data_IF_885657085750
#
_entry.id   IF_885657085750
#
_cell.length_a   1.000
_cell.length_b   1.000
_cell.length_c   1.000
_cell.angle_alpha   90.00
_cell.angle_beta   90.00
_cell.angle_gamma   90.00
#
_symmetry.space_group_name_H-M   'P 1'
#
loop_
_entity.id
_entity.type
_entity.pdbx_description
1 polymer ?
#
# COMPACT_ATOMS: atom_id res chain seq x y z
N UNK A 1 5.32 13.67 16.79
CA UNK A 1 3.59 13.44 16.09
C UNK A 1 3.42 13.94 14.76
N UNK A 2 3.62 12.99 13.99
CA UNK A 2 3.72 13.21 12.39
C UNK A 2 2.91 11.85 11.94
N UNK A 3 1.66 13.06 11.95
CA UNK A 3 0.02 12.32 11.31
C UNK A 3 0.22 11.86 9.76
N UNK A 4 0.18 10.36 10.03
CA UNK A 4 0.33 9.78 8.82
C UNK A 4 -1.29 9.23 8.91
N UNK A 5 -2.18 10.49 8.46
CA UNK A 5 -3.34 10.15 7.57
C UNK A 5 -3.17 9.99 6.12
N UNK A 6 -3.26 8.69 5.51
CA UNK A 6 -3.50 8.53 4.37
C UNK A 6 -3.76 9.49 3.41
N UNK A 7 -3.37 9.95 2.67
CA UNK A 7 -4.25 11.38 1.91
C UNK A 7 -5.46 10.96 1.06
N UNK A 8 -6.43 11.46 1.39
CA UNK A 8 -7.76 11.71 1.05
C UNK A 8 -7.78 10.94 -0.31
N UNK A 9 -6.78 11.36 -1.36
CA UNK A 9 -6.80 10.95 -2.68
C UNK A 9 -6.98 9.00 -2.74
N UNK A 10 -5.36 9.06 -1.71
CA UNK A 10 -5.27 7.47 -1.75
C UNK A 10 -6.77 6.63 -1.20
N UNK A 11 -6.98 7.04 0.14
CA UNK A 11 -8.16 6.02 0.14
C UNK A 11 -8.92 6.03 -0.31
N UNK A 12 -9.48 6.94 -1.11
CA UNK A 12 -10.66 7.29 -2.67
C UNK A 12 -10.27 6.01 -3.55
N UNK A 13 -8.83 6.20 -3.80
CA UNK A 13 -8.60 5.27 -5.22
C UNK A 13 -8.30 3.71 -4.39
N UNK A 14 -8.40 3.16 -3.29
CA UNK A 14 -8.31 1.81 -2.67
C UNK A 14 -9.76 1.75 -2.49
N UNK A 15 -11.02 2.62 -2.31
CA UNK A 15 -12.12 2.32 -2.16
C UNK A 15 -12.92 2.26 -3.33
N UNK A 16 -12.78 3.05 -4.25
CA UNK A 16 -12.66 2.30 -5.51
C UNK A 16 -12.37 1.25 -6.11
N UNK A 17 -11.12 0.75 -5.90
CA UNK A 17 -10.82 -0.54 -6.17
C UNK A 17 -11.11 -1.87 -5.26
N UNK A 18 -12.11 -1.43 -4.19
CA UNK A 18 -12.57 -2.57 -3.55
C UNK A 18 -14.03 -2.83 -4.23
N UNK A 19 -14.48 -1.45 -4.51
CA UNK A 19 -15.94 -1.68 -5.21
C UNK A 19 -15.71 -2.11 -5.77
N UNK A 20 -14.81 -2.08 -7.50
CA UNK A 20 -14.71 -2.52 -7.93
C UNK A 20 -14.35 -3.87 -8.64
N UNK A 21 -13.87 -4.54 -7.73
CA UNK A 21 -13.35 -5.76 -7.50
C UNK A 21 -14.62 -6.44 -6.59
N UNK A 22 -15.46 -5.93 -5.70
CA UNK A 22 -16.63 -6.11 -5.53
C UNK A 22 -17.79 -6.93 -6.57
N UNK A 23 -18.06 -5.32 -7.10
CA UNK A 23 -19.00 -5.52 -7.79
C UNK A 23 -18.71 -6.69 -9.06
N UNK A 24 -17.49 -6.75 -9.81
CA UNK A 24 -16.76 -8.16 -10.56
C UNK A 24 -16.70 -9.60 -9.83
N UNK A 25 -16.67 -9.30 -8.48
CA UNK A 25 -15.83 -10.80 -8.33
C UNK A 25 -14.58 -11.26 -8.01
N UNK A 26 -14.06 -10.36 -9.35
CA UNK A 26 -12.53 -10.41 -9.42
C UNK A 26 -11.89 -9.68 -9.80
N UNK A 27 -10.82 -9.25 -9.67
CA UNK A 27 -9.97 -7.65 -9.97
C UNK A 27 -8.44 -8.59 -11.10
N UNK A 28 -8.13 -7.25 -11.86
CA UNK A 28 -7.09 -8.21 -12.30
C UNK A 28 -6.16 -7.28 -12.31
N UNK A 29 -4.62 -7.96 -12.49
CA UNK A 29 -3.60 -7.37 -12.07
C UNK A 29 -3.07 -6.30 -13.34
N UNK A 30 -3.70 -5.91 -14.01
CA UNK A 30 -3.44 -4.64 -14.97
C UNK A 30 -4.38 -3.43 -13.79
N UNK A 31 -5.44 -4.00 -13.84
CA UNK A 31 -6.34 -3.20 -13.06
C UNK A 31 -5.91 -2.82 -11.70
N UNK A 32 -4.93 -3.40 -10.52
CA UNK A 32 -4.63 -3.08 -9.69
C UNK A 32 -3.96 -1.97 -9.88
N UNK A 33 -2.64 -2.53 -11.05
CA UNK A 33 -1.51 -1.54 -11.73
C UNK A 33 -2.43 0.09 -11.96
N UNK A 34 -3.29 -0.28 -12.58
CA UNK A 34 -3.85 1.08 -12.68
C UNK A 34 -4.09 2.10 -12.02
N UNK A 35 -4.87 1.19 -11.06
CA UNK A 35 -5.04 2.08 -9.91
C UNK A 35 -4.31 2.63 -8.73
N UNK A 36 -3.37 1.86 -8.85
CA UNK A 36 -1.89 2.03 -8.08
C UNK A 36 -0.91 1.77 -8.78
N UNK A 37 -0.76 3.27 -9.08
CA UNK A 37 0.53 3.56 -9.87
C UNK A 37 2.05 3.19 -8.98
N UNK A 38 3.15 2.78 -9.47
CA UNK A 38 4.13 2.12 -8.92
C UNK A 38 4.96 3.75 -8.48
N UNK A 39 4.77 4.76 -9.22
CA UNK A 39 4.68 6.04 -8.40
C UNK A 39 4.62 6.24 -7.22
N UNK A 40 3.09 6.19 -7.12
CA UNK A 40 2.72 6.28 -5.51
C UNK A 40 2.79 5.08 -4.34
N UNK A 41 3.23 3.99 -4.61
CA UNK A 41 3.10 2.49 -4.09
C UNK A 41 4.21 1.63 -4.65
N UNK A 42 5.19 1.23 -3.45
CA UNK A 42 5.96 0.21 -3.64
C UNK A 42 5.32 -1.15 -4.13
N UNK A 43 6.51 -2.11 -5.08
CA UNK A 43 6.11 -3.45 -5.21
C UNK A 43 5.61 -4.08 -3.55
N UNK A 44 5.94 -4.20 -2.13
CA UNK A 44 5.74 -4.42 -1.13
C UNK A 44 4.49 -4.11 -0.92
N UNK A 45 4.08 -2.68 -0.98
CA UNK A 45 2.37 -2.36 -0.58
C UNK A 45 1.65 -2.61 -1.67
N UNK A 46 1.67 -2.50 -2.95
CA UNK A 46 1.02 -3.52 -3.56
C UNK A 46 0.58 -4.63 -3.91
N UNK A 47 1.62 -5.80 -2.90
CA UNK A 47 1.81 -6.99 -2.27
C UNK A 47 0.84 -6.87 -1.48
N UNK A 48 1.43 -6.15 0.28
CA UNK A 48 0.31 -5.97 1.06
C UNK A 48 -1.69 -5.53 1.05
N UNK A 49 -1.77 -4.65 -0.10
CA UNK A 49 -3.00 -4.22 -0.64
C UNK A 49 -3.60 -5.86 -1.23
N UNK A 50 -2.63 -6.08 -2.36
CA UNK A 50 -3.31 -7.66 -2.98
C UNK A 50 -3.28 -8.76 -1.91
N UNK A 51 -3.03 -9.00 -0.56
CA UNK A 51 -3.61 -9.89 0.37
C UNK A 51 -4.70 -9.01 0.88
N UNK A 52 -4.93 -8.10 1.27
CA UNK A 52 -6.26 -7.53 1.66
C UNK A 52 -6.82 -7.62 0.77
N UNK A 53 -7.47 -7.72 -0.36
CA UNK A 53 -8.16 -8.01 -1.58
C UNK A 53 -8.67 -9.34 -1.60
N UNK A 54 -7.54 -10.68 -1.29
CA UNK A 54 -7.83 -11.66 -1.19
C UNK A 54 -8.03 -11.89 -0.07
N UNK A 55 -8.05 -11.05 1.07
CA UNK A 55 -8.61 -11.51 2.35
C UNK A 55 -10.08 -11.13 2.47
N UNK A 56 -10.60 -10.02 1.57
CA UNK A 56 -11.93 -9.67 1.47
C UNK A 56 -12.89 -10.34 0.17
N UNK A 57 -11.77 -12.03 0.29
CA UNK A 57 -12.67 -12.90 -0.88
C UNK A 57 -12.56 -12.41 -2.42
N UNK A 58 -11.90 -11.43 -2.88
CA UNK A 58 -11.82 -10.99 -4.57
C UNK A 58 -11.04 -11.58 -4.80
N UNK A 59 -11.25 -12.81 -6.00
CA UNK A 59 -10.06 -13.37 -6.87
C UNK A 59 -9.36 -12.35 -7.35
N UNK A 60 -7.92 -12.54 -7.20
CA UNK A 60 -6.95 -11.96 -8.41
C UNK A 60 -6.66 -12.35 -9.05
N UNK A 61 -7.06 -12.05 -10.66
CA UNK A 61 -6.42 -12.86 -12.56
C UNK A 61 -5.37 -11.76 -12.74
N UNK A 62 -4.60 -12.68 -13.46
CA UNK A 62 -3.48 -12.32 -14.61
C UNK A 62 -4.10 -12.28 -15.60
N UNK A 63 -4.97 -12.35 -16.30
CA UNK A 63 -5.97 -12.22 -17.11
C UNK A 63 -7.46 -12.68 -17.52
N UNK A 64 -8.30 -11.41 -17.90
CA UNK A 64 -9.49 -11.43 -18.26
C UNK A 64 -10.23 -12.77 -18.75
N UNK A 65 -8.97 -13.33 -19.23
CA UNK A 65 -9.64 -14.78 -20.17
C UNK A 65 -9.36 -15.87 -19.56
N UNK A 66 -8.47 -15.70 -18.09
CA UNK A 66 -9.40 -16.45 -16.99
C UNK A 66 -10.40 -16.19 -15.85
N UNK A 67 -10.71 -15.40 -16.71
CA UNK A 67 -11.82 -15.08 -15.69
C UNK A 67 -13.58 -15.74 -16.13
N UNK A 68 -13.31 -16.19 -17.66
CA UNK A 68 -14.37 -16.49 -18.19
C UNK A 68 -14.16 -18.06 -17.72
N UNK A 69 -12.95 -19.00 -17.71
CA UNK A 69 -12.53 -20.07 -17.25
C UNK A 69 -12.96 -20.84 -15.94
N UNK A 70 -12.95 -19.60 -15.05
CA UNK A 70 -12.66 -19.81 -13.16
C UNK A 70 -14.37 -19.69 -13.44
N UNK A 71 -15.35 -18.89 -14.13
CA UNK A 71 -16.90 -18.78 -13.94
C UNK A 71 -17.42 -19.98 -14.10
N UNK A 72 -17.22 -20.92 -15.31
CA UNK A 72 -17.44 -22.41 -15.53
C UNK A 72 -17.74 -22.89 -14.52
N UNK A 73 -16.59 -22.94 -13.19
CA UNK A 73 -16.66 -24.25 -12.41
C UNK A 73 -16.69 -23.94 -11.02
N UNK A 74 -17.69 -22.69 -10.87
CA UNK A 74 -18.21 -22.41 -9.52
C UNK A 74 -19.54 -21.90 -9.95
N UNK A 75 -20.50 -22.77 -10.13
CA UNK A 75 -21.96 -22.53 -9.65
C UNK A 75 -21.97 -22.83 -8.12
N UNK A 76 -21.11 -21.78 -7.46
CA UNK A 76 -21.69 -21.83 -6.13
C UNK A 76 -21.52 -20.57 -5.98
N UNK A 77 -22.94 -20.00 -6.04
CA UNK A 77 -23.50 -18.99 -4.94
C UNK A 77 -22.65 -17.38 -5.29
N UNK A 78 -23.59 -17.06 -6.16
CA UNK A 78 -23.87 -15.29 -5.81
C UNK A 78 -24.84 -15.99 -4.64
N UNK A 79 -24.55 -15.89 -3.04
CA UNK A 79 -25.14 -15.22 -1.98
C UNK A 79 -24.58 -13.83 -1.63
N UNK A 80 -25.67 -12.97 -2.25
CA UNK A 80 -26.26 -12.41 -1.22
C UNK A 80 -26.49 -12.38 0.03
N UNK A 81 -25.15 -12.28 0.78
CA UNK A 81 -25.38 -12.69 2.69
C UNK A 81 -24.25 -12.01 2.99
N UNK A 82 -25.18 -11.32 4.03
CA UNK A 82 -25.03 -10.13 5.14
C UNK A 82 -24.25 -10.29 6.00
N UNK A 83 -22.99 -11.34 6.00
CA UNK A 83 -22.28 -11.91 7.35
C UNK A 83 -20.96 -12.34 7.41
N UNK A 84 -19.95 -11.27 6.47
CA UNK A 84 -18.66 -11.52 7.31
C UNK A 84 -17.82 -9.90 6.76
N UNK A 85 -18.77 -9.49 6.58
CA UNK A 85 -18.54 -8.22 6.18
C UNK A 85 -17.15 -7.09 6.45
N UNK A 86 -15.71 -7.32 6.50
CA UNK A 86 -15.09 -6.03 6.55
C UNK A 86 -15.60 -5.15 5.55
N UNK A 87 -16.37 -3.73 5.83
CA UNK A 87 -17.02 -2.77 5.59
C UNK A 87 -16.28 -2.29 4.63
N UNK A 88 -16.43 -1.58 3.94
CA UNK A 88 -15.22 -0.47 3.07
C UNK A 88 -14.59 0.02 3.53
N UNK A 89 -15.17 1.08 4.83
CA UNK A 89 -14.89 1.58 5.95
C UNK A 89 -13.74 0.98 6.94
N UNK A 90 -14.01 -0.63 7.12
CA UNK A 90 -12.79 -1.01 7.80
C UNK A 90 -11.64 -1.45 7.00
N UNK A 91 -11.90 -1.92 5.77
CA UNK A 91 -10.58 -1.99 5.24
C UNK A 91 -10.05 -1.02 4.80
N UNK A 92 -10.73 0.39 5.02
CA UNK A 92 -10.02 1.64 4.49
C UNK A 92 -9.21 2.11 6.38
N UNK A 93 -10.01 1.41 7.33
CA UNK A 93 -9.03 1.98 8.24
C UNK A 93 -8.08 0.90 8.60
N UNK A 94 -8.59 -0.37 8.86
CA UNK A 94 -7.39 -1.77 8.56
C UNK A 94 -6.08 -0.80 7.35
N UNK A 95 -5.97 -0.89 6.20
CA UNK A 95 -5.22 -0.23 5.40
C UNK A 95 -4.24 0.96 5.91
N UNK A 96 -5.51 1.75 6.61
CA UNK A 96 -4.59 3.30 7.29
C UNK A 96 -4.32 3.06 8.63
N UNK A 97 -4.66 1.78 9.23
CA UNK A 97 -3.61 1.44 10.27
C UNK A 97 -2.29 0.68 9.79
N UNK A 98 -2.45 -0.37 9.01
CA UNK A 98 -1.06 -0.61 8.48
C UNK A 98 -0.41 0.55 7.51
N UNK A 99 -0.57 1.61 7.48
CA UNK A 99 0.64 2.59 7.37
C UNK A 99 1.45 3.16 8.25
N UNK A 100 1.77 2.49 9.55
CA UNK A 100 2.80 2.49 10.49
C UNK A 100 3.69 1.45 10.34
N UNK A 101 3.58 0.77 8.73
CA UNK A 101 3.61 -0.77 8.54
C UNK A 101 4.39 -0.08 6.96
N UNK A 102 3.97 0.33 6.26
CA UNK A 102 4.10 0.84 5.01
C UNK A 102 5.10 1.86 4.69
N UNK A 103 5.41 2.54 6.10
CA UNK A 103 7.19 3.09 5.89
C UNK A 103 7.89 2.32 6.19
N UNK A 104 7.94 0.97 6.65
CA UNK A 104 9.23 -0.21 7.38
C UNK A 104 8.98 -0.97 6.15
N UNK A 105 9.88 -0.43 4.67
CA UNK A 105 10.53 -1.16 4.06
C UNK A 105 11.68 -2.20 4.66
N UNK A 106 11.60 -3.34 3.95
CA UNK A 106 12.22 -4.70 4.73
C UNK A 106 13.53 -4.46 4.15
N UNK A 107 14.28 -3.87 2.65
CA UNK A 107 15.31 -3.39 2.29
C UNK A 107 16.31 -2.43 2.86
N UNK A 108 17.43 -3.18 3.38
CA UNK A 108 18.50 -2.78 4.09
C UNK A 108 19.18 -1.28 3.22
N UNK A 109 18.91 -1.07 2.11
CA UNK A 109 19.34 -0.50 1.21
C UNK A 109 18.60 0.98 1.40
N UNK A 110 17.28 0.88 1.46
CA UNK A 110 16.40 1.83 1.75
C UNK A 110 15.91 2.31 2.66
N UNK A 111 16.26 1.76 3.79
CA UNK A 111 16.35 2.09 5.29
C UNK A 111 17.61 2.66 5.26
N UNK A 112 18.34 2.57 4.58
CA UNK A 112 19.69 3.31 4.66
C UNK A 112 19.02 4.83 4.22
N UNK A 113 18.98 4.78 2.74
CA UNK A 113 18.73 6.18 2.05
C UNK A 113 17.64 7.22 2.62
N UNK A 114 16.86 6.53 3.63
CA UNK A 114 15.75 6.69 4.27
C UNK A 114 16.48 8.15 5.78
N UNK A 115 16.76 6.86 6.54
CA UNK A 115 18.02 7.63 7.48
C UNK A 115 18.74 8.55 7.00
N UNK A 116 19.87 8.02 5.90
CA UNK A 116 20.51 9.38 5.39
C UNK A 116 19.61 10.53 4.77
N UNK A 117 18.82 10.34 4.45
CA UNK A 117 17.73 11.25 4.01
C UNK A 117 16.80 12.58 5.18
N UNK A 118 17.08 11.79 6.27
CA UNK A 118 16.56 12.59 7.32
C UNK A 118 17.75 13.67 8.06
N UNK A 119 19.04 13.32 7.79
CA UNK A 119 19.87 14.38 7.90
C UNK A 119 20.02 15.30 6.97
N UNK A 120 19.94 16.78 7.27
CA UNK A 120 19.93 18.09 6.15
C UNK A 120 21.67 17.97 5.90
N UNK A 121 21.62 18.61 4.73
CA UNK A 121 22.93 18.58 3.91
C UNK A 121 23.81 20.15 4.63
N UNK A 122 25.21 19.37 5.34
CA UNK A 122 25.94 20.95 5.77
C UNK A 122 25.96 21.61 4.68
N UNK A 123 26.13 23.20 5.53
CA UNK A 123 26.78 24.43 4.57
C UNK A 123 27.90 24.40 4.70
N UNK A 124 28.97 25.26 4.34
CA UNK A 124 30.06 25.37 4.72
C UNK A 124 30.40 26.23 6.28
N UNK A 125 29.99 26.69 6.87
CA UNK A 125 29.24 27.35 8.15
C UNK A 125 29.47 26.28 9.23
N UNK A 126 28.22 25.64 8.74
CA UNK A 126 27.93 24.35 9.37
C UNK A 126 29.51 23.62 9.97
N UNK A 127 30.07 23.01 8.73
CA UNK A 127 31.18 22.10 8.69
C UNK A 127 31.92 22.98 9.77
N UNK A 128 32.48 23.97 9.48
CA UNK A 128 33.69 24.76 10.33
C UNK A 128 32.99 24.82 11.67
N UNK A 129 31.76 24.73 11.76
CA UNK A 129 31.24 24.86 13.28
C UNK A 129 31.01 23.36 14.27
N UNK A 130 31.10 22.05 13.64
CA UNK A 130 31.20 20.64 13.71
C UNK A 130 32.29 20.69 14.19
N UNK A 131 33.58 20.99 12.75
CA UNK A 131 35.14 21.15 13.00
C UNK A 131 35.61 21.57 14.41
N UNK A 132 34.75 22.72 14.81
CA UNK A 132 35.62 23.38 16.04
C UNK A 132 35.32 22.96 17.16
N UNK A 133 33.98 22.17 17.39
CA UNK A 133 33.18 21.40 18.60
C UNK A 133 34.00 20.00 18.25
N UNK A 134 34.55 19.53 17.34
CA UNK A 134 35.49 18.28 17.43
C UNK A 134 36.61 18.68 18.00
N UNK A 135 37.68 19.58 17.95
CA UNK A 135 38.78 20.22 18.68
C UNK A 135 38.34 20.18 19.56
N UNK A 136 37.58 20.87 20.08
CA UNK A 136 37.39 21.19 21.87
C UNK A 136 36.92 19.46 22.35
N UNK A 137 36.44 18.56 21.73
CA UNK A 137 36.79 17.04 22.58
C UNK A 137 35.04 17.20 22.83
N UNK A 138 34.12 17.70 22.20
CA UNK A 138 32.93 17.45 21.90
C UNK A 138 32.08 17.05 21.11
#
# INVERSE_FOLDING_TARGET
MANSNLSKSKQKEIKILIETGRKQGYLTVSAINDLLPTNQYDSDQIEQITKLITDLKIKVLESAKEAEDSNLMNDEEVTDDDDSEITEDEAVEVLSSLDEEFGRTSDPVRMYMREMGTVELLNRAGEIIIAKKIEEGQ
#
